data_IF_374864647741
#
_entry.id   IF_374864647741
#
_cell.length_a   1.000
_cell.length_b   1.000
_cell.length_c   1.000
_cell.angle_alpha   90.00
_cell.angle_beta   90.00
_cell.angle_gamma   90.00
#
_symmetry.space_group_name_H-M   'P 1'
#
loop_
_entity.id
_entity.type
_entity.pdbx_description
1 polymer ?
#
# COMPACT_ATOMS: atom_id res chain seq x y z
N UNK A 1 -21.67 -32.88 39.52
CA UNK A 1 -20.16 -32.46 38.61
C UNK A 1 -20.25 -32.43 37.37
N UNK A 2 -20.35 -31.42 36.12
CA UNK A 2 -19.53 -30.70 35.89
C UNK A 2 -18.49 -31.86 34.36
N UNK A 3 -18.42 -31.00 33.60
CA UNK A 3 -18.67 -30.24 32.59
C UNK A 3 -18.66 -30.92 31.15
N UNK A 4 -19.19 -30.17 30.26
CA UNK A 4 -19.21 -30.54 28.74
C UNK A 4 -18.38 -29.86 28.26
N UNK A 5 -17.75 -30.27 27.34
CA UNK A 5 -15.95 -29.50 26.19
C UNK A 5 -16.97 -29.44 25.33
N UNK A 6 -17.72 -28.02 25.06
CA UNK A 6 -18.17 -27.38 24.13
C UNK A 6 -16.89 -26.63 23.32
N UNK A 7 -16.36 -27.48 21.89
CA UNK A 7 -15.73 -26.76 20.70
C UNK A 7 -15.89 -24.70 21.03
N UNK A 8 -14.94 -24.23 21.08
CA UNK A 8 -14.75 -22.70 21.41
C UNK A 8 -15.15 -22.42 19.65
N UNK A 9 -15.67 -22.02 19.39
CA UNK A 9 -16.39 -21.62 17.89
C UNK A 9 -15.99 -19.83 18.02
N UNK A 10 -14.66 -19.33 17.71
CA UNK A 10 -14.16 -18.53 17.82
C UNK A 10 -15.13 -17.53 16.62
N UNK A 11 -15.96 -16.79 16.82
CA UNK A 11 -16.54 -16.10 16.10
C UNK A 11 -16.00 -14.78 15.36
N UNK A 12 -15.36 -14.14 14.92
CA UNK A 12 -14.72 -12.69 14.66
C UNK A 12 -16.13 -11.73 15.02
N UNK A 13 -15.53 -10.97 15.75
CA UNK A 13 -16.40 -9.69 16.32
C UNK A 13 -16.65 -8.25 14.93
N UNK A 14 -17.93 -7.87 15.24
CA UNK A 14 -18.11 -7.02 14.08
C UNK A 14 -16.92 -5.91 14.36
N UNK A 15 -16.03 -5.20 14.01
CA UNK A 15 -15.64 -4.40 13.89
C UNK A 15 -13.82 -4.79 14.18
N UNK A 16 -13.71 -5.60 13.63
CA UNK A 16 -12.29 -5.74 13.31
C UNK A 16 -11.49 -4.64 12.64
N UNK A 17 -10.90 -3.64 12.87
CA UNK A 17 -9.84 -3.05 12.21
C UNK A 17 -9.15 -3.58 11.92
N UNK A 18 -8.79 -3.15 10.24
CA UNK A 18 -7.81 -3.99 9.57
C UNK A 18 -6.55 -4.16 10.13
N UNK A 19 -5.63 -5.50 10.45
CA UNK A 19 -4.69 -5.27 10.89
C UNK A 19 -3.52 -4.19 10.60
N UNK A 20 -2.99 -3.34 10.95
CA UNK A 20 -2.62 -2.43 10.55
C UNK A 20 -0.89 -3.01 9.93
N UNK A 21 -1.03 -2.17 9.02
CA UNK A 21 0.29 -3.39 8.28
C UNK A 21 1.17 -2.56 8.72
N UNK A 22 2.15 -3.56 9.25
CA UNK A 22 3.34 -3.27 9.64
C UNK A 22 4.87 -3.64 8.71
N UNK A 23 6.02 -2.65 9.56
CA UNK A 23 7.30 -2.88 7.85
C UNK A 23 7.75 -4.44 7.95
N UNK A 24 7.64 -5.12 8.69
CA UNK A 24 7.96 -6.69 8.97
C UNK A 24 6.73 -7.22 7.61
N UNK A 25 5.70 -6.77 8.04
CA UNK A 25 4.50 -6.92 6.80
C UNK A 25 5.04 -6.45 5.21
N UNK A 26 5.00 -5.33 5.59
CA UNK A 26 5.61 -5.11 4.07
C UNK A 26 6.75 -5.53 3.45
N UNK A 27 7.47 -6.04 3.99
CA UNK A 27 8.88 -6.50 3.68
C UNK A 27 8.33 -8.10 3.24
N UNK A 28 8.43 -8.81 3.92
CA UNK A 28 7.82 -10.02 3.70
C UNK A 28 6.95 -10.68 3.05
N UNK A 29 6.06 -10.05 2.79
CA UNK A 29 4.44 -10.64 2.08
C UNK A 29 4.73 -10.52 0.04
N UNK A 30 4.16 -11.26 -0.63
CA UNK A 30 4.26 -11.08 -1.65
C UNK A 30 3.41 -9.49 -2.10
N UNK A 31 3.97 -9.01 -3.25
CA UNK A 31 3.29 -7.87 -3.36
C UNK A 31 1.66 -7.90 -4.36
N UNK A 32 1.50 -8.79 -4.82
CA UNK A 32 -0.36 -9.21 -5.53
C UNK A 32 -0.91 -9.15 -3.86
N UNK A 33 -0.58 -10.02 -3.12
CA UNK A 33 -1.45 -9.90 -1.53
C UNK A 33 -1.37 -8.52 -0.58
N UNK A 34 -0.05 -7.58 -0.78
CA UNK A 34 -0.31 -6.32 -0.40
C UNK A 34 -1.15 -5.80 -1.36
N UNK A 35 -1.20 -5.20 -2.83
CA UNK A 35 -1.85 -4.97 -3.36
C UNK A 35 -3.31 -4.96 -3.19
N UNK A 36 -4.07 -6.32 -3.16
CA UNK A 36 -5.37 -6.55 -2.71
C UNK A 36 -5.45 -6.13 -1.58
N UNK A 37 -5.17 -6.20 -0.39
CA UNK A 37 -5.12 -6.27 1.45
C UNK A 37 -5.23 -4.29 1.05
N UNK A 38 -4.47 -3.37 0.19
CA UNK A 38 -5.12 -1.97 0.41
C UNK A 38 -5.78 -1.94 -1.13
N UNK A 39 -7.02 -2.82 -1.72
CA UNK A 39 -7.54 -2.00 -2.94
C UNK A 39 -6.66 -0.92 -3.78
N UNK A 40 -5.18 -1.59 -4.19
CA UNK A 40 -4.54 -0.76 -5.09
C UNK A 40 -4.21 -1.12 -6.19
N UNK A 41 -3.51 -0.01 -6.84
CA UNK A 41 -3.08 -0.96 -8.46
C UNK A 41 -2.04 -0.38 -8.68
N UNK A 42 -1.12 -0.66 -9.52
CA UNK A 42 -0.02 -0.05 -10.01
C UNK A 42 -0.22 0.28 -10.99
N UNK A 43 0.11 2.06 -11.63
CA UNK A 43 -0.01 2.31 -12.70
C UNK A 43 1.05 2.80 -13.04
N UNK A 44 1.83 2.35 -14.91
CA UNK A 44 2.53 3.13 -15.21
C UNK A 44 2.56 3.71 -15.99
N UNK A 45 3.15 5.08 -15.83
CA UNK A 45 3.22 6.56 -16.33
C UNK A 45 4.02 6.72 -17.24
N UNK A 46 3.64 6.83 -18.69
CA UNK A 46 4.70 6.98 -19.75
C UNK A 46 5.31 8.46 -20.40
N UNK A 47 4.91 9.45 -19.92
CA UNK A 47 4.99 11.27 -19.84
C UNK A 47 5.48 12.18 -18.80
N UNK A 48 6.34 11.06 -18.23
CA UNK A 48 7.08 11.62 -17.04
C UNK A 48 8.80 11.77 -17.54
N UNK A 49 8.93 13.14 -17.68
CA UNK A 49 10.20 13.57 -18.04
C UNK A 49 10.94 13.84 -17.05
N UNK A 50 10.81 14.36 -15.88
CA UNK A 50 11.18 14.43 -14.25
C UNK A 50 12.00 12.88 -14.39
N UNK A 51 13.01 13.07 -14.02
CA UNK A 51 13.97 11.74 -13.44
C UNK A 51 14.11 11.42 -12.22
N UNK A 52 13.58 12.69 -11.49
CA UNK A 52 13.64 12.41 -9.98
C UNK A 52 11.92 12.05 -9.19
N UNK A 53 10.76 12.05 -10.38
CA UNK A 53 9.78 11.40 -10.19
C UNK A 53 10.54 9.81 -9.67
N UNK A 54 9.77 9.69 -8.76
CA UNK A 54 10.26 8.27 -8.06
C UNK A 54 8.11 7.42 -8.32
N UNK A 55 7.74 8.33 -7.79
CA UNK A 55 6.25 7.80 -7.65
C UNK A 55 4.99 8.54 -7.26
N UNK A 56 3.94 8.17 -7.08
CA UNK A 56 2.48 8.93 -6.59
C UNK A 56 1.66 8.16 -6.46
N UNK A 57 1.14 8.45 -5.01
CA UNK A 57 0.15 7.28 -4.33
C UNK A 57 -0.99 8.79 -4.89
N UNK A 58 -2.27 7.99 -5.33
CA UNK A 58 -3.66 8.95 -5.55
C UNK A 58 -4.78 8.19 -4.81
N UNK A 59 -5.41 8.48 -3.92
CA UNK A 59 -6.48 8.02 -3.47
C UNK A 59 -7.74 8.48 -3.98
N UNK A 60 -8.35 7.31 -4.08
CA UNK A 60 -9.69 7.87 -4.97
C UNK A 60 -10.93 8.08 -4.04
N UNK A 61 -11.77 9.02 -4.60
CA UNK A 61 -13.26 8.64 -2.94
C UNK A 61 -13.57 7.81 -3.32
N UNK A 62 -13.69 6.48 -4.21
CA UNK A 62 -14.36 4.74 -4.05
C UNK A 62 -13.12 4.09 -2.58
N UNK A 63 -12.47 4.74 -2.54
CA UNK A 63 -11.25 4.00 -1.59
C UNK A 63 -10.14 3.05 -2.08
N UNK A 64 -10.65 3.05 -3.76
CA UNK A 64 -9.22 2.74 -4.80
C UNK A 64 -8.08 3.54 -4.41
N UNK A 65 -6.88 2.77 -4.03
CA UNK A 65 -5.65 3.59 -4.40
C UNK A 65 -4.59 3.10 -5.53
N UNK A 66 -4.11 4.20 -6.29
CA UNK A 66 -3.66 3.96 -7.25
C UNK A 66 -1.94 4.16 -7.05
N UNK A 67 -1.05 3.50 -7.01
CA UNK A 67 0.13 3.50 -7.10
C UNK A 67 1.27 4.14 -8.66
N UNK A 68 1.36 5.35 -9.05
CA UNK A 68 1.62 5.88 -10.12
C UNK A 68 3.27 5.93 -9.94
N UNK A 69 3.81 5.40 -11.05
CA UNK A 69 5.51 5.13 -11.26
C UNK A 69 5.52 5.35 -12.51
N UNK A 70 6.50 5.66 -12.91
CA UNK A 70 7.76 5.74 -14.37
C UNK A 70 7.24 4.59 -14.87
N UNK A 71 7.03 4.30 -16.68
CA UNK A 71 7.46 3.05 -17.26
C UNK A 71 8.45 2.75 -17.45
N UNK A 72 8.76 0.97 -17.62
CA UNK A 72 9.76 0.65 -17.80
C UNK A 72 11.06 0.46 -16.63
N UNK A 73 10.47 0.45 -15.35
CA UNK A 73 11.27 0.17 -14.31
C UNK A 73 11.47 -1.45 -14.56
N UNK A 74 12.54 -1.83 -13.79
CA UNK A 74 12.77 -3.05 -13.09
C UNK A 74 12.01 -3.68 -12.29
N UNK A 75 11.59 -5.24 -11.94
CA UNK A 75 10.69 -5.80 -11.44
C UNK A 75 11.03 -5.51 -9.74
N UNK A 76 12.04 -5.03 -9.52
CA UNK A 76 12.55 -4.80 -8.28
C UNK A 76 12.80 -3.72 -7.77
N UNK A 77 12.76 -2.36 -8.88
CA UNK A 77 12.28 -1.26 -8.92
C UNK A 77 10.66 -0.95 -8.61
N UNK A 78 9.94 -1.87 -9.32
CA UNK A 78 8.28 -1.52 -9.09
C UNK A 78 8.24 -2.08 -7.77
N UNK A 79 9.00 -3.21 -7.35
CA UNK A 79 8.22 -3.60 -5.88
C UNK A 79 8.77 -2.78 -5.15
N UNK A 80 9.99 -2.83 -4.97
CA UNK A 80 10.60 -1.59 -4.25
C UNK A 80 9.46 -0.08 -3.81
N UNK A 81 8.99 0.45 -5.36
CA UNK A 81 8.14 1.59 -5.84
C UNK A 81 7.42 1.26 -4.69
N UNK A 82 5.90 0.46 -5.40
CA UNK A 82 5.05 0.10 -4.34
C UNK A 82 5.00 -0.35 -2.94
N UNK A 83 5.98 -0.86 -2.79
CA UNK A 83 6.36 -0.38 -0.93
C UNK A 83 6.54 0.47 -0.11
N UNK A 84 7.41 1.28 -0.75
CA UNK A 84 7.46 2.47 -0.53
C UNK A 84 5.84 3.86 -0.02
N UNK A 85 5.28 3.46 -1.50
CA UNK A 85 4.19 4.36 -1.47
C UNK A 85 3.06 3.43 -0.82
N UNK A 86 2.95 2.23 -0.07
CA UNK A 86 2.29 1.68 0.41
C UNK A 86 2.37 1.79 2.21
N UNK A 87 3.90 2.07 2.39
CA UNK A 87 4.38 2.18 3.57
C UNK A 87 4.16 3.80 4.23
N UNK A 88 4.16 4.78 3.16
CA UNK A 88 3.16 5.69 3.15
C UNK A 88 1.97 6.11 3.51
N UNK A 89 1.28 5.47 2.35
CA UNK A 89 0.05 5.06 2.78
C UNK A 89 -0.25 4.71 4.41
N UNK A 90 0.05 4.21 4.94
CA UNK A 90 0.04 3.53 6.22
C UNK A 90 1.07 4.29 7.42
N UNK A 91 1.12 5.43 6.54
CA UNK A 91 1.89 6.53 7.58
C UNK A 91 3.13 5.94 8.53
N UNK A 92 3.71 4.64 7.62
CA UNK A 92 4.72 3.96 8.48
C UNK A 92 6.00 4.73 8.38
N UNK A 93 7.13 4.43 9.22
CA UNK A 93 8.16 4.78 9.13
C UNK A 93 9.23 4.73 7.85
N UNK A 94 9.58 5.73 7.07
CA UNK A 94 9.95 4.95 5.97
C UNK A 94 12.01 5.01 6.06
N UNK A 95 12.06 5.38 6.61
CA UNK A 95 13.48 5.56 7.74
C UNK A 95 14.32 3.83 7.43
N UNK A 96 13.25 3.33 7.52
CA UNK A 96 13.37 2.00 7.28
C UNK A 96 13.62 1.25 5.80
N UNK A 97 13.59 1.52 5.04
CA UNK A 97 13.92 1.64 3.89
C UNK A 97 14.81 2.79 3.26
N UNK A 98 15.25 1.80 2.11
CA UNK A 98 16.79 2.08 1.81
C UNK A 98 16.50 3.61 1.31
N UNK A 99 17.40 4.47 2.13
CA UNK A 99 17.31 6.31 1.50
C UNK A 99 17.93 6.03 0.03
N UNK A 100 16.79 5.75 -0.85
CA UNK A 100 17.24 5.94 -2.44
C UNK A 100 16.29 7.16 -2.45
N UNK A 101 15.50 7.57 -2.43
CA UNK A 101 13.97 8.66 -3.22
C UNK A 101 13.31 8.71 -1.93
N UNK A 102 13.38 10.59 -2.76
CA UNK A 102 12.59 11.75 -1.80
C UNK A 102 10.66 10.99 -2.29
N UNK A 103 10.06 11.23 -1.20
CA UNK A 103 8.57 11.04 -2.02
C UNK A 103 7.98 11.94 -1.75
N UNK A 104 7.54 12.66 -2.72
CA UNK A 104 6.68 14.16 -2.75
C UNK A 104 5.16 13.51 -2.90
N UNK A 105 4.21 13.76 -1.86
CA UNK A 105 3.16 13.79 -2.21
C UNK A 105 2.36 14.80 -2.17
N UNK A 106 1.66 15.29 -3.19
CA UNK A 106 0.41 16.06 -3.24
C UNK A 106 -1.14 15.78 -2.79
N UNK A 107 -1.19 16.20 -1.72
CA UNK A 107 -2.67 15.72 -1.14
C UNK A 107 -3.47 16.70 -1.84
N UNK A 108 -4.03 16.12 -3.24
CA UNK A 108 -5.22 16.87 -3.45
C UNK A 108 -6.53 16.94 -2.63
N UNK A 109 -6.91 17.77 -2.11
CA UNK A 109 -8.03 18.00 -0.80
C UNK A 109 -8.97 17.75 -1.60
N UNK A 110 -10.35 16.77 -1.63
CA UNK A 110 -11.21 16.64 -2.76
C UNK A 110 -11.51 15.70 -3.46
N UNK A 111 -10.53 14.48 -3.52
CA UNK A 111 -10.30 13.25 -4.15
C UNK A 111 -10.30 13.97 -5.49
N UNK A 112 -9.45 13.36 -6.45
CA UNK A 112 -9.21 13.28 -8.05
C UNK A 112 -10.19 12.41 -8.57
N UNK A 113 -11.19 12.94 -9.47
CA UNK A 113 -11.89 12.02 -10.28
C UNK A 113 -10.94 11.53 -11.51
N UNK A 114 -9.84 10.90 -11.27
CA UNK A 114 -8.97 10.68 -12.40
C UNK A 114 -9.72 9.78 -13.69
N UNK A 115 -9.85 10.09 -14.90
CA UNK A 115 -10.27 9.79 -16.16
C UNK A 115 -10.51 8.38 -16.58
#
# INVERSE_FOLDING_TARGET
MSISDTADNAQPTPGQALPATSVERLIGAPLPQLLAEHDAEIVEITSIDDYRFFGWLVQKKSGRVLLCMPAGRTDVERDCTARMLLAHLDGLPLDQFPDVLTVVTDVVKGGVDVL
#
